data_IF_235669443995
#
_entry.id   IF_235669443995
#
_cell.length_a   1.000
_cell.length_b   1.000
_cell.length_c   1.000
_cell.angle_alpha   90.00
_cell.angle_beta   90.00
_cell.angle_gamma   90.00
#
_symmetry.space_group_name_H-M   'P 1'
#
loop_
_entity.id
_entity.type
_entity.pdbx_description
1 polymer ?
#
# COMPACT_ATOMS: atom_id res chain seq x y z
N UNK A 1 12.96 8.51 -26.22
CA UNK A 1 12.06 8.15 -25.24
C UNK A 1 11.82 6.49 -25.68
N UNK A 2 12.17 5.50 -25.38
CA UNK A 2 11.55 4.42 -25.33
C UNK A 2 10.81 3.46 -24.41
N UNK A 3 10.01 3.76 -24.65
CA UNK A 3 9.08 2.93 -23.22
C UNK A 3 9.07 1.99 -23.33
N UNK A 4 9.18 0.68 -22.85
CA UNK A 4 8.97 -0.29 -22.77
C UNK A 4 7.56 -0.83 -21.71
N UNK A 5 6.84 -0.69 -22.84
CA UNK A 5 5.18 -0.75 -22.41
C UNK A 5 5.34 -2.41 -22.43
N UNK A 6 5.29 -2.82 -21.13
CA UNK A 6 4.83 -4.31 -20.96
C UNK A 6 2.80 -4.03 -21.76
N UNK A 7 2.86 -4.79 -22.99
CA UNK A 7 1.69 -4.78 -23.34
C UNK A 7 0.86 -5.70 -22.03
N UNK A 8 0.01 -4.85 -21.60
CA UNK A 8 -1.14 -5.42 -20.80
C UNK A 8 -1.92 -5.99 -21.53
N UNK A 9 -2.28 -7.62 -20.77
CA UNK A 9 -3.50 -8.74 -21.20
C UNK A 9 -4.50 -7.87 -20.28
N UNK A 10 -5.01 -7.24 -19.80
CA UNK A 10 -6.25 -6.46 -19.21
C UNK A 10 -6.27 -5.44 -18.97
N UNK A 11 -6.88 -4.34 -19.29
CA UNK A 11 -7.06 -2.80 -19.74
C UNK A 11 -7.17 -2.55 -18.08
N UNK A 12 -6.56 -1.58 -17.21
CA UNK A 12 -6.39 -1.46 -15.72
C UNK A 12 -6.46 -0.10 -15.73
N UNK A 13 -6.91 0.29 -14.75
CA UNK A 13 -6.62 2.09 -14.45
C UNK A 13 -5.26 3.09 -13.94
N UNK A 14 -3.92 1.97 -13.96
CA UNK A 14 -2.77 1.81 -13.43
C UNK A 14 -2.08 1.60 -14.30
N UNK A 15 -1.49 2.73 -14.88
CA UNK A 15 0.21 2.77 -15.65
C UNK A 15 1.41 2.17 -14.81
N UNK A 16 2.48 1.35 -16.16
CA UNK A 16 3.27 1.20 -14.98
C UNK A 16 4.72 1.18 -15.61
N UNK A 17 5.69 1.38 -15.36
CA UNK A 17 7.13 1.21 -16.01
C UNK A 17 7.85 0.63 -15.48
N UNK A 18 9.12 0.25 -15.66
CA UNK A 18 10.34 -0.38 -14.73
C UNK A 18 11.30 0.02 -15.19
N UNK A 19 12.30 0.42 -14.44
CA UNK A 19 13.90 0.60 -14.30
C UNK A 19 14.44 -0.31 -13.96
N UNK A 20 15.36 -1.23 -14.49
CA UNK A 20 16.19 -2.07 -14.72
C UNK A 20 18.04 -1.75 -14.16
N UNK A 21 18.63 -2.27 -13.58
CA UNK A 21 20.43 -1.92 -13.37
C UNK A 21 20.68 -2.93 -14.61
N UNK A 22 20.66 -3.47 -15.36
CA UNK A 22 20.93 -4.36 -16.45
C UNK A 22 20.91 -3.68 -17.62
N UNK A 23 19.68 -3.02 -18.06
CA UNK A 23 19.63 -1.88 -19.27
C UNK A 23 20.17 -0.77 -19.00
N UNK A 24 20.82 -0.33 -19.66
CA UNK A 24 21.87 1.16 -20.15
C UNK A 24 20.92 1.88 -20.84
N UNK A 25 19.20 2.16 -20.01
CA UNK A 25 18.27 3.22 -20.25
C UNK A 25 18.47 4.20 -19.16
N UNK A 26 18.49 5.74 -19.42
CA UNK A 26 18.28 6.46 -18.66
C UNK A 26 18.84 6.70 -17.43
N UNK A 27 19.69 6.82 -16.34
CA UNK A 27 20.32 7.32 -15.57
C UNK A 27 19.34 8.33 -15.62
N UNK A 28 18.35 8.55 -14.42
CA UNK A 28 18.33 9.81 -13.86
C UNK A 28 19.80 10.29 -13.60
N UNK A 29 20.19 10.75 -14.20
CA UNK A 29 21.43 11.89 -14.02
C UNK A 29 21.10 12.96 -12.37
N UNK A 30 21.12 11.95 -11.74
CA UNK A 30 20.94 12.50 -9.91
C UNK A 30 22.42 13.42 -10.44
N UNK A 31 22.07 14.55 -10.60
CA UNK A 31 23.64 15.89 -10.86
C UNK A 31 23.86 16.08 -9.31
N UNK A 32 24.31 14.72 -8.33
CA UNK A 32 24.87 14.77 -7.19
C UNK A 32 26.29 14.37 -7.08
N UNK A 33 27.07 14.51 -6.35
CA UNK A 33 28.48 14.29 -6.46
C UNK A 33 29.05 12.70 -5.68
N UNK A 34 27.60 11.86 -6.08
CA UNK A 34 27.95 10.79 -5.39
C UNK A 34 28.12 9.73 -6.77
N UNK A 35 28.77 9.91 -7.43
CA UNK A 35 29.79 9.30 -8.65
C UNK A 35 30.32 8.27 -7.71
N UNK A 36 29.88 7.57 -7.25
CA UNK A 36 30.94 6.39 -6.10
C UNK A 36 30.24 5.05 -6.60
N UNK A 37 31.23 4.01 -8.01
CA UNK A 37 30.35 2.95 -7.95
C UNK A 37 29.50 2.31 -7.16
N UNK A 38 27.61 2.67 -7.06
CA UNK A 38 27.34 2.03 -6.54
C UNK A 38 26.60 0.42 -7.37
N UNK A 39 28.02 -0.66 -6.87
CA UNK A 39 27.29 -1.77 -6.88
C UNK A 39 26.55 -2.78 -6.48
N UNK A 40 24.84 -2.81 -6.42
CA UNK A 40 24.32 -3.27 -5.15
C UNK A 40 24.66 -4.55 -5.32
N UNK A 41 24.62 -6.03 -4.27
CA UNK A 41 25.48 -6.61 -4.71
C UNK A 41 23.96 -7.55 -5.25
N UNK A 42 22.66 -7.44 -5.48
CA UNK A 42 20.97 -7.93 -6.18
C UNK A 42 20.97 -6.58 -7.30
N UNK A 43 20.51 -6.93 -8.53
CA UNK A 43 20.33 -6.10 -9.37
C UNK A 43 19.02 -5.33 -8.75
N UNK A 44 18.59 -4.41 -8.94
CA UNK A 44 17.94 -3.09 -8.59
C UNK A 44 16.88 -2.98 -9.72
N UNK A 45 15.42 -3.66 -9.08
CA UNK A 45 13.98 -3.29 -10.32
C UNK A 45 13.42 -2.08 -9.35
N UNK A 46 13.51 -0.86 -10.15
CA UNK A 46 12.43 0.29 -9.99
C UNK A 46 10.78 0.60 -10.72
N UNK A 47 9.89 0.32 -9.56
CA UNK A 47 8.48 0.14 -10.67
C UNK A 47 7.86 1.29 -10.18
N UNK A 48 7.79 2.11 -11.22
CA UNK A 48 6.71 3.20 -11.14
C UNK A 48 5.58 2.90 -11.95
N UNK A 49 4.30 3.22 -10.93
CA UNK A 49 2.97 3.45 -10.81
C UNK A 49 2.34 4.62 -10.72
N UNK A 50 1.38 5.04 -12.34
CA UNK A 50 0.12 5.94 -11.99
C UNK A 50 -0.46 5.36 -12.15
N UNK A 51 -1.61 5.73 -11.22
CA UNK A 51 -3.03 5.93 -11.24
C UNK A 51 -3.82 6.73 -12.41
N UNK A 52 -4.47 6.58 -13.24
CA UNK A 52 -4.60 7.68 -13.91
C UNK A 52 -6.60 8.01 -13.53
N UNK A 53 -6.62 7.09 -13.06
CA UNK A 53 -8.41 7.30 -12.48
C UNK A 53 -8.25 7.39 -10.72
N UNK A 54 -7.59 7.79 -10.45
CA UNK A 54 -8.01 7.75 -8.84
C UNK A 54 -8.82 8.54 -8.44
N UNK A 55 -9.61 8.04 -7.16
CA UNK A 55 -10.74 8.49 -6.55
C UNK A 55 -10.29 9.40 -5.81
N UNK A 56 -11.20 10.82 -6.03
CA UNK A 56 -11.01 12.21 -5.67
C UNK A 56 -10.97 12.34 -3.98
N UNK A 57 -11.09 13.43 -3.74
CA UNK A 57 -11.88 13.49 -2.49
C UNK A 57 -10.56 13.21 -0.86
N UNK A 58 -9.18 12.94 -1.58
CA UNK A 58 -8.46 13.25 -0.93
C UNK A 58 -7.65 14.27 -0.57
N UNK A 59 -6.96 14.76 0.55
CA UNK A 59 -5.79 15.54 1.06
C UNK A 59 -4.71 15.30 0.37
N UNK A 60 -3.64 16.18 0.49
CA UNK A 60 -2.11 16.04 0.18
C UNK A 60 -1.50 16.76 1.60
N UNK A 61 -0.19 16.51 1.64
CA UNK A 61 0.50 17.33 2.81
C UNK A 61 1.72 17.34 1.97
N UNK A 62 2.98 18.30 2.03
CA UNK A 62 3.97 18.23 1.84
C UNK A 62 4.83 18.04 2.77
N UNK A 63 5.77 16.92 2.21
CA UNK A 63 7.29 16.53 3.13
C UNK A 63 8.17 16.72 2.67
N UNK A 64 8.99 17.68 3.40
CA UNK A 64 10.33 18.24 3.11
C UNK A 64 11.43 16.79 3.26
N UNK A 65 12.11 16.62 1.93
CA UNK A 65 13.27 16.02 1.80
C UNK A 65 14.29 16.43 1.88
N UNK A 66 15.49 16.31 3.00
CA UNK A 66 16.73 17.05 2.78
C UNK A 66 18.19 16.29 1.95
N UNK A 67 17.51 14.61 1.79
CA UNK A 67 18.58 13.79 1.06
C UNK A 67 18.41 13.36 -0.22
N UNK A 68 18.80 13.36 -1.26
CA UNK A 68 20.23 13.67 -1.86
C UNK A 68 20.27 15.31 -1.83
N UNK A 69 19.14 16.08 -1.77
CA UNK A 69 19.22 17.38 -2.22
C UNK A 69 17.68 17.92 -1.10
N UNK A 70 17.52 18.90 -0.70
CA UNK A 70 16.30 19.42 -0.06
C UNK A 70 15.23 19.68 -1.21
N UNK A 71 14.00 18.84 -1.45
CA UNK A 71 13.24 18.89 -2.47
C UNK A 71 11.88 18.95 -1.20
N UNK A 72 10.38 19.35 -1.61
CA UNK A 72 9.52 19.18 -0.89
C UNK A 72 8.92 18.28 -1.84
N UNK A 73 8.16 16.91 -1.56
CA UNK A 73 7.34 16.17 -2.22
C UNK A 73 5.77 16.17 -1.59
N UNK A 74 5.00 15.82 -2.54
CA UNK A 74 3.61 16.00 -1.85
C UNK A 74 2.74 14.74 -1.77
N UNK A 75 2.70 14.15 -0.61
CA UNK A 75 2.00 12.88 -0.62
C UNK A 75 0.54 13.34 0.19
N UNK A 76 -0.14 11.87 -0.33
CA UNK A 76 -1.36 12.00 0.62
C UNK A 76 -1.40 12.26 1.61
N UNK A 77 -2.38 12.93 2.41
CA UNK A 77 -2.95 13.11 4.38
C UNK A 77 -2.26 11.43 4.46
N UNK A 78 -2.23 11.30 6.19
CA UNK A 78 -2.56 9.82 6.27
C UNK A 78 -3.48 9.17 6.42
N UNK A 79 -4.32 9.68 6.65
CA UNK A 79 -6.10 9.47 7.22
C UNK A 79 -6.44 8.81 5.57
N UNK A 80 -5.89 9.35 4.46
CA UNK A 80 -6.18 8.88 3.00
C UNK A 80 -5.41 7.89 2.28
N UNK A 81 -3.92 7.92 3.03
CA UNK A 81 -3.47 6.28 2.84
C UNK A 81 -4.01 5.46 3.55
N UNK A 82 -4.18 5.55 4.66
CA UNK A 82 -4.80 4.29 5.60
C UNK A 82 -5.94 4.12 4.64
N UNK A 83 -6.95 4.97 4.56
CA UNK A 83 -8.34 5.02 3.51
C UNK A 83 -8.18 3.93 2.42
N UNK A 84 -7.07 4.15 1.69
CA UNK A 84 -6.53 3.43 0.31
C UNK A 84 -5.90 2.02 1.12
N UNK A 85 -4.83 1.99 2.04
CA UNK A 85 -4.80 0.23 2.60
C UNK A 85 -5.72 -0.31 3.11
N UNK A 86 -7.17 0.27 3.65
CA UNK A 86 -8.24 -0.30 4.50
C UNK A 86 -8.88 -1.12 3.24
N UNK A 87 -9.25 -0.29 2.11
CA UNK A 87 -9.73 -0.36 0.95
C UNK A 87 -9.13 -2.00 -0.07
N UNK A 88 -8.03 -1.96 -0.02
CA UNK A 88 -6.97 -2.78 -0.44
C UNK A 88 -7.03 -4.35 0.49
N UNK A 89 -7.08 -3.93 1.67
CA UNK A 89 -7.29 -5.22 3.04
C UNK A 89 -8.53 -5.91 2.68
N UNK A 90 -9.64 -4.67 2.89
CA UNK A 90 -10.84 -5.79 2.37
C UNK A 90 -11.08 -6.25 1.27
N UNK A 91 -10.68 -5.52 -0.18
CA UNK A 91 -11.36 -5.78 -1.48
C UNK A 91 -10.78 -6.38 -2.15
N UNK A 92 -9.11 -6.12 -2.27
CA UNK A 92 -8.45 -6.95 -3.04
C UNK A 92 -8.75 -8.37 -3.16
N UNK A 93 -8.58 -8.38 -4.39
CA UNK A 93 -8.62 -10.17 -4.69
C UNK A 93 -7.42 -10.75 -4.83
N UNK A 94 -7.60 -11.72 -3.98
CA UNK A 94 -6.55 -12.56 -3.90
C UNK A 94 -7.18 -13.77 -4.55
N UNK A 95 -6.18 -14.44 -5.15
CA UNK A 95 -6.64 -16.15 -5.80
C UNK A 95 -6.19 -16.92 -4.21
N UNK A 96 -5.76 -17.78 -4.29
CA UNK A 96 -5.25 -18.72 -3.41
C UNK A 96 -4.02 -17.96 -2.20
N UNK A 97 -3.86 -16.96 -2.26
CA UNK A 97 -2.78 -16.43 -1.31
C UNK A 97 -3.20 -15.39 -0.20
N UNK A 98 -2.41 -15.33 0.71
CA UNK A 98 -2.75 -14.04 1.64
C UNK A 98 -1.49 -12.96 1.42
N UNK A 99 -1.64 -11.53 1.29
CA UNK A 99 -1.16 -10.30 0.89
C UNK A 99 -0.78 -10.23 2.34
N UNK A 100 0.39 -10.44 3.09
CA UNK A 100 0.18 -10.33 4.25
C UNK A 100 1.00 -9.34 4.58
N UNK A 101 1.12 -8.29 3.72
CA UNK A 101 1.65 -6.62 3.40
C UNK A 101 0.88 -6.15 4.12
N UNK A 102 -0.41 -5.92 3.70
CA UNK A 102 -1.83 -5.65 3.82
C UNK A 102 -2.09 -5.18 5.22
N UNK A 103 -2.12 -6.51 6.11
CA UNK A 103 -2.30 -7.09 7.23
C UNK A 103 -1.03 -6.09 8.41
N UNK A 104 0.25 -6.33 7.42
CA UNK A 104 1.59 -5.51 8.12
C UNK A 104 0.47 -4.25 8.61
N UNK A 105 0.63 -3.24 7.19
CA UNK A 105 0.44 -1.81 7.09
C UNK A 105 -0.95 -1.72 8.44
N UNK A 106 -2.28 -2.60 7.90
CA UNK A 106 -3.20 -2.33 8.82
C UNK A 106 -2.84 -2.48 10.72
N UNK A 107 -2.14 -3.42 11.29
CA UNK A 107 -1.38 -3.47 12.72
C UNK A 107 -0.47 -2.01 12.64
N UNK A 108 0.36 -1.63 11.63
CA UNK A 108 1.01 -0.49 11.80
C UNK A 108 -0.20 0.85 11.92
N UNK A 109 -1.30 1.33 11.07
CA UNK A 109 -2.23 2.19 11.36
C UNK A 109 -2.93 2.33 12.95
N UNK A 110 -3.18 1.23 13.13
CA UNK A 110 -4.02 1.13 14.33
C UNK A 110 -2.80 1.03 15.45
N UNK A 111 -1.81 0.66 15.85
CA UNK A 111 -0.64 0.72 16.67
C UNK A 111 -0.10 2.34 16.96
N UNK A 112 -0.31 3.39 15.54
CA UNK A 112 0.07 4.61 15.73
C UNK A 112 -1.26 5.84 16.01
N UNK A 113 -2.21 4.74 15.88
CA UNK A 113 -3.62 5.61 16.54
C UNK A 113 -3.74 6.63 15.23
N UNK A 114 -3.75 5.74 14.39
CA UNK A 114 -4.28 7.17 12.85
C UNK A 114 -5.99 6.71 12.91
N UNK A 115 -6.10 8.15 12.65
CA UNK A 115 -7.85 7.65 12.07
C UNK A 115 -7.77 7.47 10.59
N UNK A 116 -8.90 6.83 9.97
CA UNK A 116 -9.38 6.63 8.78
C UNK A 116 -10.02 7.64 7.99
N UNK A 117 -9.72 8.29 6.73
CA UNK A 117 -10.78 9.32 6.03
C UNK A 117 -11.92 8.14 5.46
N UNK A 118 -13.40 8.26 6.40
CA UNK A 118 -14.13 6.92 5.94
C UNK A 118 -14.88 7.21 4.94
N UNK A 119 -14.95 8.99 4.47
CA UNK A 119 -15.73 9.11 2.92
C UNK A 119 -14.67 8.80 2.39
N UNK A 120 -13.18 8.93 2.34
CA UNK A 120 -12.44 8.64 0.88
C UNK A 120 -12.64 6.81 1.06
N UNK A 121 -12.47 6.35 2.01
CA UNK A 121 -12.70 4.98 2.02
C UNK A 121 -13.56 4.23 1.14
N UNK A 122 -15.14 5.19 1.45
CA UNK A 122 -16.21 4.66 0.94
C UNK A 122 -16.14 4.87 -0.71
N UNK A 123 -15.42 5.87 -1.13
CA UNK A 123 -15.35 6.54 -2.34
C UNK A 123 -14.51 5.40 -3.31
N UNK A 124 -13.71 5.07 -2.44
CA UNK A 124 -12.74 3.95 -3.27
C UNK A 124 -13.37 2.43 -3.21
N UNK A 125 -14.06 2.05 -2.28
CA UNK A 125 -14.92 1.30 -2.43
C UNK A 125 -15.70 0.81 -3.32
N UNK A 126 -16.74 2.27 -3.71
CA UNK A 126 -17.74 2.52 -4.72
C UNK A 126 -17.34 2.42 -5.82
N UNK A 127 -16.03 3.17 -6.10
CA UNK A 127 -15.30 2.96 -7.50
C UNK A 127 -14.37 1.68 -8.19
N UNK A 128 -14.66 0.93 -6.77
CA UNK A 128 -14.48 -0.67 -7.24
C UNK A 128 -15.54 -1.36 -7.43
N UNK A 129 -17.02 -0.98 -7.22
CA UNK A 129 -18.01 -1.60 -7.19
C UNK A 129 -18.61 -2.30 -5.85
N UNK A 130 -18.00 -1.74 -4.53
CA UNK A 130 -18.03 -2.01 -3.02
C UNK A 130 -18.69 -1.10 -2.81
N UNK A 131 -19.80 -1.19 -1.84
CA UNK A 131 -20.42 -0.67 -1.02
C UNK A 131 -21.59 0.22 -1.63
N UNK A 132 -22.00 0.05 -2.71
CA UNK A 132 -22.62 1.02 -3.99
C UNK A 132 -23.71 1.37 -3.47
N UNK A 133 -24.46 2.41 -3.49
CA UNK A 133 -25.69 3.60 -2.89
C UNK A 133 -25.53 3.43 -1.54
N UNK A 134 -24.51 3.30 -0.63
CA UNK A 134 -24.27 3.86 0.23
C UNK A 134 -23.72 5.26 0.22
N UNK A 135 -24.63 6.10 1.32
CA UNK A 135 -24.40 7.56 1.51
C UNK A 135 -23.03 7.77 2.25
N UNK A 136 -23.01 7.35 3.45
CA UNK A 136 -21.99 7.49 4.29
C UNK A 136 -21.22 5.70 4.73
N UNK A 137 -20.33 5.74 5.23
CA UNK A 137 -20.09 4.47 6.42
C UNK A 137 -19.65 5.11 8.21
N UNK A 138 -19.79 4.20 8.74
CA UNK A 138 -19.21 4.34 10.16
C UNK A 138 -18.06 3.80 10.42
N UNK A 139 -17.60 3.91 11.17
CA UNK A 139 -16.32 2.93 12.01
C UNK A 139 -16.70 2.01 12.09
N UNK A 140 -17.89 1.88 12.99
CA UNK A 140 -18.02 0.36 13.19
C UNK A 140 -19.05 -0.52 12.10
N UNK A 141 -19.34 -0.13 10.44
CA UNK A 141 -19.65 -0.94 9.58
C UNK A 141 -18.07 -1.58 8.91
N UNK A 142 -17.00 -0.08 9.11
CA UNK A 142 -16.11 -0.72 8.76
C UNK A 142 -15.35 -1.56 9.98
N UNK A 143 -15.41 -1.63 10.76
CA UNK A 143 -15.01 -2.78 11.93
C UNK A 143 -15.89 -3.80 11.42
N UNK A 144 -16.98 -4.12 11.70
CA UNK A 144 -17.81 -5.56 10.89
C UNK A 144 -17.57 -5.78 9.99
N UNK A 145 -16.73 -5.52 8.85
CA UNK A 145 -16.51 -6.07 7.51
C UNK A 145 -15.03 -6.23 7.79
N UNK A 146 -14.14 -5.81 8.75
CA UNK A 146 -12.92 -6.00 9.25
C UNK A 146 -12.78 -7.16 9.78
N UNK A 147 -14.03 -7.55 10.71
CA UNK A 147 -14.04 -8.87 11.60
C UNK A 147 -14.14 -10.34 10.73
N UNK A 148 -15.08 -10.09 9.71
CA UNK A 148 -15.36 -11.16 8.56
C UNK A 148 -14.19 -11.34 8.04
N UNK A 149 -13.72 -10.00 7.42
CA UNK A 149 -12.54 -10.61 6.78
C UNK A 149 -10.95 -11.36 7.44
N UNK A 150 -11.22 -10.75 8.85
CA UNK A 150 -9.93 -11.70 9.62
C UNK A 150 -10.45 -13.09 9.88
N UNK A 151 -11.76 -13.43 10.02
CA UNK A 151 -11.73 -14.98 10.10
C UNK A 151 -11.60 -15.74 8.56
N UNK A 152 -11.41 -15.19 7.51
CA UNK A 152 -11.50 -16.23 6.30
C UNK A 152 -9.54 -15.76 6.00
N UNK A 153 -9.44 -14.96 7.03
CA UNK A 153 -7.33 -14.87 6.65
C UNK A 153 -6.78 -15.99 7.42
N UNK A 154 -5.94 -17.15 6.03
CA UNK A 154 -4.93 -17.94 6.99
C UNK A 154 -3.63 -16.90 7.53
N UNK A 155 -3.66 -16.96 8.48
CA UNK A 155 -2.48 -15.60 9.19
C UNK A 155 -1.12 -16.60 9.00
N UNK A 156 -1.07 -17.68 8.98
CA UNK A 156 0.23 -18.69 8.69
C UNK A 156 0.39 -17.74 6.95
N UNK A 157 -0.10 -18.17 6.11
CA UNK A 157 0.74 -17.60 4.80
C UNK A 157 1.02 -16.14 4.64
N UNK A 158 0.08 -15.26 5.66
CA UNK A 158 -0.04 -13.69 5.81
C UNK A 158 1.32 -13.53 6.66
N UNK A 159 2.15 -14.54 7.73
CA UNK A 159 3.44 -14.42 8.42
C UNK A 159 4.62 -14.53 6.94
N UNK A 160 4.39 -15.84 6.40
CA UNK A 160 4.94 -16.17 5.39
C UNK A 160 5.64 -15.46 4.21
N UNK A 161 4.29 -13.97 3.80
CA UNK A 161 4.25 -13.09 2.99
C UNK A 161 5.44 -12.29 3.29
N UNK A 162 5.48 -11.77 4.49
CA UNK A 162 5.94 -10.16 5.39
C UNK A 162 7.56 -11.46 5.93
N UNK A 163 7.59 -11.82 6.03
CA UNK A 163 8.91 -12.11 6.96
C UNK A 163 10.42 -12.34 6.50
N UNK A 164 9.76 -12.49 4.73
CA UNK A 164 11.59 -12.03 4.09
C UNK A 164 11.66 -10.18 3.88
N UNK A 165 11.06 -9.55 4.58
CA UNK A 165 11.11 -8.04 3.74
C UNK A 165 11.05 -7.35 6.00
N UNK A 166 11.27 -7.77 6.78
CA UNK A 166 11.52 -7.68 7.70
C UNK A 166 12.56 -7.98 8.85
N UNK A 167 13.36 -7.07 9.23
CA UNK A 167 14.52 -7.11 9.90
C UNK A 167 14.34 -8.35 11.26
N UNK A 168 13.14 -8.11 12.00
CA UNK A 168 12.58 -9.30 13.11
C UNK A 168 11.20 -10.21 13.18
N UNK A 169 11.37 -11.12 11.92
CA UNK A 169 10.17 -12.04 12.07
C UNK A 169 9.58 -12.46 13.34
N UNK A 170 10.42 -12.39 14.04
CA UNK A 170 10.07 -12.99 15.91
C UNK A 170 8.73 -12.03 15.85
N UNK A 171 8.35 -10.81 15.49
CA UNK A 171 7.36 -9.84 15.53
C UNK A 171 6.11 -10.18 14.89
N UNK A 172 6.68 -11.49 14.40
CA UNK A 172 5.17 -11.90 13.52
C UNK A 172 4.14 -13.06 14.34
N UNK A 173 5.07 -13.80 15.39
CA UNK A 173 4.50 -14.65 16.00
C UNK A 173 3.19 -14.63 16.99
N UNK A 174 2.96 -13.08 17.34
CA UNK A 174 1.60 -13.02 18.00
C UNK A 174 0.47 -12.95 16.64
N UNK A 175 0.95 -13.18 15.73
CA UNK A 175 -0.41 -12.57 14.67
C UNK A 175 -0.97 -13.97 14.25
N UNK A 176 -2.45 -13.74 14.67
CA UNK A 176 -2.86 -14.89 15.04
C UNK A 176 -5.03 -14.09 14.45
N UNK A 177 -5.93 -14.80 14.25
CA UNK A 177 -6.92 -14.48 14.29
C UNK A 177 -7.42 -13.55 15.37
N UNK A 178 -7.08 -13.72 16.49
CA UNK A 178 -7.23 -13.15 17.73
C UNK A 178 -6.83 -11.90 17.84
N UNK A 179 -5.57 -12.01 17.60
CA UNK A 179 -4.67 -10.84 17.39
C UNK A 179 -5.21 -9.50 16.53
N UNK A 180 -5.58 -9.71 15.66
CA UNK A 180 -6.31 -8.95 14.58
C UNK A 180 -7.69 -8.26 15.34
N UNK A 181 -8.30 -9.15 15.67
CA UNK A 181 -9.98 -8.78 16.15
C UNK A 181 -9.17 -8.09 17.11
N UNK A 182 -8.80 -8.29 18.04
CA UNK A 182 -8.59 -7.26 18.80
C UNK A 182 -7.78 -5.86 17.99
N UNK A 183 -7.06 -5.71 17.42
CA UNK A 183 -6.55 -4.88 16.88
C UNK A 183 -8.09 -4.06 16.16
N UNK A 184 -8.92 -4.65 15.80
CA UNK A 184 -9.94 -3.30 15.00
C UNK A 184 -10.93 -3.29 15.96
N UNK A 185 -11.17 -3.68 16.89
CA UNK A 185 -11.63 -3.05 18.25
C UNK A 185 -10.56 -1.69 18.56
N UNK A 186 -9.49 -1.43 18.45
CA UNK A 186 -8.88 -0.35 18.08
C UNK A 186 -9.13 0.68 16.82
N UNK A 187 -9.21 0.40 15.92
CA UNK A 187 -9.46 1.38 15.15
C UNK A 187 -10.47 2.11 15.18
N UNK A 188 -10.19 3.90 14.64
CA UNK A 188 -11.05 5.00 15.34
C UNK A 188 -10.72 5.83 14.10
#
# INVERSE_FOLDING_TARGET
>A
MHRLLKQKTRQTAVESAFLKSNTAIHLLQIQGEYAQSWSPPRPIKIKFEVDTQPPLGFGTEEKLLLLPFSFYVKCFQIGDLFAGKLHALLYRRWQNRVKGRDWYDFEWYVRHGHRVHLSHFLQRAQQSGQLVGWDSVSVEEVRELLRQRVEQVDFQQAKQDVARFIKHPERLEIWSQGYFQGLVERLG
#
